data_IF_365630636253
#
_entry.id   IF_365630636253
#
_cell.length_a   1.000
_cell.length_b   1.000
_cell.length_c   1.000
_cell.angle_alpha   90.00
_cell.angle_beta   90.00
_cell.angle_gamma   90.00
#
_symmetry.space_group_name_H-M   'P 1'
#
loop_
_entity.id
_entity.type
_entity.pdbx_description
1 polymer ?
#
# COMPACT_ATOMS: atom_id res chain seq x y z
N UNK A 1 -26.97 14.26 18.76
CA UNK A 1 -25.93 12.80 18.36
C UNK A 1 -26.43 12.59 17.30
N UNK A 2 -25.39 12.77 16.24
CA UNK A 2 -25.98 12.63 14.74
C UNK A 2 -25.41 11.03 14.87
N UNK A 3 -26.57 10.00 14.35
CA UNK A 3 -26.34 8.71 13.98
C UNK A 3 -25.24 8.90 12.06
N UNK A 4 -24.09 8.34 12.28
CA UNK A 4 -23.99 8.48 10.92
C UNK A 4 -23.83 7.81 10.08
N UNK A 5 -25.21 7.91 8.85
CA UNK A 5 -25.67 7.12 7.93
C UNK A 5 -24.58 6.67 7.57
N UNK A 6 -24.57 4.85 7.98
CA UNK A 6 -23.85 4.03 7.27
C UNK A 6 -24.12 4.24 5.52
N UNK A 7 -22.94 4.42 4.98
CA UNK A 7 -22.72 4.77 3.87
C UNK A 7 -23.23 3.42 2.88
N UNK A 8 -24.36 3.35 2.19
CA UNK A 8 -24.68 1.89 1.34
C UNK A 8 -23.32 1.07 1.16
N UNK A 9 -23.66 -0.42 0.92
CA UNK A 9 -22.16 -1.12 0.97
C UNK A 9 -21.57 -1.09 -0.29
N UNK A 10 -22.41 -1.03 -1.39
CA UNK A 10 -22.05 -0.16 -2.48
C UNK A 10 -20.87 1.02 -3.06
N UNK A 11 -21.63 1.86 -2.03
CA UNK A 11 -20.84 3.43 -1.46
C UNK A 11 -19.45 2.49 -1.38
N UNK A 12 -19.42 2.03 -0.45
CA UNK A 12 -17.62 2.22 0.07
C UNK A 12 -17.29 1.02 -0.57
N UNK A 13 -17.75 0.01 -1.18
CA UNK A 13 -17.17 -0.48 -2.48
C UNK A 13 -16.61 0.56 -3.88
N UNK A 14 -17.46 1.17 -3.87
CA UNK A 14 -16.78 1.89 -5.27
C UNK A 14 -15.88 3.28 -4.72
N UNK A 15 -15.66 3.40 -3.59
CA UNK A 15 -14.77 4.05 -3.15
C UNK A 15 -13.40 3.44 -2.88
N UNK A 16 -13.59 2.22 -2.35
CA UNK A 16 -12.13 0.87 -2.62
C UNK A 16 -11.38 1.34 -3.50
N UNK A 17 -12.44 0.87 -4.78
CA UNK A 17 -11.83 0.58 -6.22
C UNK A 17 -10.99 2.18 -6.46
N UNK A 18 -11.41 3.18 -6.95
CA UNK A 18 -10.95 4.25 -6.64
C UNK A 18 -9.49 5.03 -5.67
N UNK A 19 -9.88 4.49 -4.74
CA UNK A 19 -9.16 4.57 -3.73
C UNK A 19 -7.57 3.54 -3.75
N UNK A 20 -7.74 2.33 -4.59
CA UNK A 20 -7.12 1.10 -4.74
C UNK A 20 -6.37 2.04 -6.04
N UNK A 21 -7.30 1.87 -7.18
CA UNK A 21 -6.50 2.55 -8.76
C UNK A 21 -5.02 3.70 -8.37
N UNK A 22 -5.61 4.49 -7.97
CA UNK A 22 -5.03 6.00 -7.70
C UNK A 22 -3.59 5.48 -6.97
N UNK A 23 -4.09 5.01 -5.47
CA UNK A 23 -2.90 4.45 -4.59
C UNK A 23 -1.92 3.84 -5.48
N UNK A 24 -2.69 2.44 -6.53
CA UNK A 24 -1.27 1.87 -7.01
C UNK A 24 -0.51 2.44 -8.24
N UNK A 25 -1.51 3.26 -8.87
CA UNK A 25 -0.47 4.03 -9.70
C UNK A 25 0.36 4.91 -8.93
N UNK A 26 0.23 6.05 -7.43
CA UNK A 26 0.99 6.75 -6.81
C UNK A 26 2.10 6.11 -6.64
N UNK A 27 1.65 4.95 -5.67
CA UNK A 27 2.72 4.21 -4.94
C UNK A 27 4.17 3.03 -6.18
N UNK A 28 3.62 2.92 -6.96
CA UNK A 28 4.51 1.55 -7.91
C UNK A 28 5.70 3.31 -8.48
N UNK A 29 4.55 4.50 -9.00
CA UNK A 29 5.46 5.40 -9.43
C UNK A 29 6.93 5.81 -8.62
N UNK A 30 6.18 6.31 -7.55
CA UNK A 30 7.28 6.80 -6.61
C UNK A 30 8.41 6.08 -6.48
N UNK A 31 7.77 4.62 -6.37
CA UNK A 31 9.09 3.74 -5.67
C UNK A 31 10.04 3.85 -6.59
N UNK A 32 9.41 3.68 -7.84
CA UNK A 32 10.64 3.71 -9.31
C UNK A 32 10.99 4.98 -9.78
N UNK A 33 10.48 5.96 -9.82
CA UNK A 33 10.80 7.34 -9.63
C UNK A 33 11.63 8.03 -8.70
N UNK A 34 10.98 8.18 -7.53
CA UNK A 34 11.02 9.23 -6.58
C UNK A 34 11.12 8.42 -4.77
N UNK A 35 11.88 7.80 -4.67
CA UNK A 35 11.96 7.09 -3.57
C UNK A 35 12.28 7.61 -2.63
N UNK A 36 12.83 8.79 -2.30
CA UNK A 36 13.65 9.28 -1.68
C UNK A 36 12.11 9.68 -0.85
N UNK A 37 10.60 9.80 -1.39
CA UNK A 37 9.35 10.51 -1.22
C UNK A 37 8.19 9.19 -0.36
N UNK A 38 8.93 7.68 -0.54
CA UNK A 38 8.19 6.20 0.10
C UNK A 38 7.70 6.61 0.97
N UNK A 39 8.34 7.24 2.08
CA UNK A 39 8.10 7.13 4.01
C UNK A 39 6.83 8.05 4.07
N UNK A 40 6.41 9.10 2.92
CA UNK A 40 5.64 9.68 3.10
C UNK A 40 3.76 9.19 2.63
N UNK A 41 3.85 8.04 1.79
CA UNK A 41 2.99 6.87 1.47
C UNK A 41 2.47 6.64 2.93
N UNK A 42 3.76 6.35 3.79
CA UNK A 42 2.97 5.27 4.66
C UNK A 42 2.76 6.18 5.86
N UNK A 43 1.70 5.70 7.21
CA UNK A 43 1.45 6.34 8.40
C UNK A 43 3.08 6.38 9.17
N UNK A 44 3.11 6.80 10.40
CA UNK A 44 4.11 7.15 10.96
C UNK A 44 4.78 5.82 11.45
N UNK A 45 3.59 5.05 12.35
CA UNK A 45 4.10 3.65 12.99
C UNK A 45 3.63 2.62 12.29
N UNK A 46 3.63 2.65 10.67
CA UNK A 46 3.32 1.59 9.91
C UNK A 46 4.25 0.90 9.61
N UNK A 47 4.05 -0.53 9.34
CA UNK A 47 5.09 -1.78 9.11
C UNK A 47 4.40 -2.42 7.87
N UNK A 48 6.29 -2.52 7.62
CA UNK A 48 6.44 -3.42 6.48
C UNK A 48 7.13 -4.61 6.43
N UNK A 49 6.59 -5.91 5.74
CA UNK A 49 6.90 -6.77 5.79
C UNK A 49 7.33 -7.57 4.34
N UNK A 50 8.82 -7.20 4.44
CA UNK A 50 9.75 -7.63 2.50
C UNK A 50 10.54 -8.71 2.67
N UNK A 51 9.32 -9.93 2.16
CA UNK A 51 9.45 -11.05 2.09
C UNK A 51 9.96 -11.90 3.22
N UNK A 52 8.93 -11.25 4.56
CA UNK A 52 9.33 -12.18 5.41
C UNK A 52 10.13 -11.30 6.73
N UNK A 53 11.18 -9.98 6.21
CA UNK A 53 11.61 -9.51 6.66
C UNK A 53 10.64 -7.94 7.22
N UNK A 54 10.89 -7.63 8.91
CA UNK A 54 9.52 -6.83 9.35
C UNK A 54 10.78 -5.43 9.17
N UNK A 55 10.21 -4.28 8.32
CA UNK A 55 10.71 -3.12 8.73
C UNK A 55 9.43 -2.30 9.84
N UNK A 56 9.63 -1.48 10.67
CA UNK A 56 8.69 -0.88 11.34
C UNK A 56 8.94 0.86 11.89
N UNK A 57 8.16 1.70 11.52
CA UNK A 57 8.56 2.92 11.61
C UNK A 57 9.12 3.68 10.71
N UNK A 58 8.87 4.93 10.74
CA UNK A 58 9.97 5.89 9.69
C UNK A 58 11.03 5.91 9.41
N UNK A 59 11.88 5.79 10.25
CA UNK A 59 13.20 5.75 10.04
C UNK A 59 13.65 4.71 9.77
N UNK A 60 12.78 3.49 9.91
CA UNK A 60 13.37 1.93 9.15
C UNK A 60 12.73 1.63 7.74
N UNK A 61 11.57 2.48 7.37
CA UNK A 61 11.27 2.60 5.78
C UNK A 61 11.86 3.18 4.97
N UNK A 62 12.30 4.53 6.06
CA UNK A 62 13.43 5.72 5.02
C UNK A 62 14.49 4.85 5.04
N UNK A 63 15.28 4.15 6.01
CA UNK A 63 16.83 3.23 5.51
C UNK A 63 16.30 1.82 4.87
N UNK A 64 15.65 1.27 4.66
CA UNK A 64 15.30 0.11 3.38
C UNK A 64 14.75 0.91 2.41
N UNK A 65 14.25 1.81 2.17
CA UNK A 65 14.06 2.33 0.68
C UNK A 65 15.13 2.72 0.20
N UNK A 66 16.02 3.39 0.51
CA UNK A 66 17.39 3.88 0.25
C UNK A 66 18.65 3.05 0.04
N UNK A 67 18.25 2.17 0.61
CA UNK A 67 18.88 0.96 0.47
C UNK A 67 18.66 -0.42 -0.82
N UNK A 68 17.30 -0.34 -0.88
CA UNK A 68 16.70 -0.64 -2.46
C UNK A 68 17.68 -0.97 -3.59
N UNK A 69 17.71 -1.20 -4.38
CA UNK A 69 18.53 -1.42 -5.88
C UNK A 69 17.11 -0.09 -6.59
N UNK A 70 17.35 0.33 -7.33
CA UNK A 70 16.62 0.89 -8.62
C UNK A 70 15.88 -0.39 -9.14
N UNK A 71 14.64 0.33 -9.29
CA UNK A 71 13.29 -0.87 -9.76
C UNK A 71 12.25 -0.41 -10.79
N UNK A 72 11.92 -1.21 -11.96
CA UNK A 72 11.13 -0.94 -12.20
C UNK A 72 9.64 -1.84 -12.04
N UNK A 73 8.76 -1.33 -11.71
CA UNK A 73 7.06 -2.45 -11.55
C UNK A 73 6.80 -2.37 -12.79
N UNK A 74 5.76 -3.36 -13.20
CA UNK A 74 4.85 -3.98 -13.99
C UNK A 74 3.34 -4.62 -13.63
N UNK A 75 2.64 -3.21 -12.97
CA UNK A 75 1.71 -4.22 -12.45
C UNK A 75 0.67 -5.14 -13.18
N UNK A 76 0.19 -6.23 -13.27
CA UNK A 76 -0.74 -7.18 -14.11
C UNK A 76 -1.95 -7.20 -13.53
N UNK A 77 -2.42 -7.21 -12.10
CA UNK A 77 -3.96 -6.91 -11.09
C UNK A 77 -3.49 -6.19 -10.16
N UNK A 78 -4.68 -5.68 -10.16
CA UNK A 78 -5.36 -4.86 -8.70
C UNK A 78 -6.58 -5.24 -8.25
N UNK A 79 -7.04 -5.66 -7.31
CA UNK A 79 -8.31 -6.17 -6.57
C UNK A 79 -8.13 -5.13 -5.16
N UNK A 80 -9.15 -4.79 -4.78
CA UNK A 80 -9.50 -4.77 -3.54
C UNK A 80 -10.89 -4.46 -2.88
N UNK A 81 -10.81 -4.55 -1.74
CA UNK A 81 -12.52 -4.74 -0.44
C UNK A 81 -12.01 -3.58 0.60
N UNK A 82 -13.22 -3.26 0.98
CA UNK A 82 -13.77 -2.37 2.01
C UNK A 82 -13.31 -3.27 2.98
N UNK A 83 -12.74 -2.84 4.18
CA UNK A 83 -12.51 -3.36 4.90
C UNK A 83 -13.57 -2.80 6.55
N UNK A 84 -13.98 -4.50 7.18
CA UNK A 84 -15.07 -3.79 8.11
C UNK A 84 -14.86 -2.99 8.85
N UNK A 85 -15.28 -2.21 9.88
CA UNK A 85 -14.89 -1.00 10.64
C UNK A 85 -14.69 -1.66 12.26
N UNK A 86 -15.05 -2.51 12.43
CA UNK A 86 -15.01 -3.63 13.56
C UNK A 86 -13.27 -4.21 13.64
N UNK A 87 -12.75 -4.18 12.36
CA UNK A 87 -11.23 -4.75 12.13
C UNK A 87 -10.76 -3.21 12.39
N UNK A 88 -11.15 -2.28 12.24
CA UNK A 88 -10.05 -0.92 12.12
C UNK A 88 -10.66 0.19 13.07
N UNK A 89 -11.30 -0.17 14.18
CA UNK A 89 -11.50 0.97 15.09
C UNK A 89 -12.41 2.19 14.50
N UNK A 90 -13.12 1.70 13.72
CA UNK A 90 -13.73 3.00 13.43
C UNK A 90 -13.54 3.64 11.82
N UNK A 91 -12.20 3.39 11.70
CA UNK A 91 -11.47 4.39 10.67
C UNK A 91 -11.56 3.34 8.98
N UNK A 92 -12.04 3.94 8.23
CA UNK A 92 -12.18 3.66 6.75
C UNK A 92 -10.79 3.33 6.14
N UNK A 93 -10.71 2.37 6.25
CA UNK A 93 -9.77 1.20 5.27
C UNK A 93 -10.08 0.23 4.54
N UNK A 94 -8.94 0.80 3.35
CA UNK A 94 -9.15 -0.26 2.01
C UNK A 94 -8.28 -1.70 2.43
N UNK A 95 -8.16 -2.73 2.03
CA UNK A 95 -7.74 -3.84 2.05
C UNK A 95 -7.23 -3.37 0.20
N UNK A 96 -6.30 -3.67 -0.16
CA UNK A 96 -5.40 -3.40 -1.59
C UNK A 96 -4.50 -4.82 -2.25
N UNK A 97 -4.85 -5.80 -2.99
CA UNK A 97 -3.87 -6.76 -2.77
C UNK A 97 -3.47 -6.58 -4.77
N UNK A 98 -2.13 -6.57 -5.28
CA UNK A 98 -1.81 -7.02 -6.50
C UNK A 98 -0.87 -7.38 -7.11
N UNK A 99 -0.62 -8.18 -7.91
CA UNK A 99 0.45 -8.98 -8.73
C UNK A 99 1.01 -8.15 -9.49
N UNK A 100 2.36 -8.42 -10.24
CA UNK A 100 2.61 -8.32 -11.17
C UNK A 100 3.92 -8.73 -11.18
N UNK A 101 5.05 -8.37 -11.76
CA UNK A 101 6.50 -8.26 -12.01
C UNK A 101 7.05 -7.03 -11.82
N UNK A 102 8.70 -7.20 -11.15
CA UNK A 102 9.39 -6.44 -11.23
C UNK A 102 11.20 -6.72 -10.97
N UNK A 103 11.60 -5.66 -11.84
CA UNK A 103 13.07 -5.80 -12.09
C UNK A 103 13.91 -4.56 -10.93
N UNK A 104 14.96 -5.31 -10.25
CA UNK A 104 15.53 -4.57 -9.34
C UNK A 104 17.30 -4.63 -10.48
N UNK A 105 17.79 -3.31 -10.45
CA UNK A 105 19.02 -3.01 -10.83
C UNK A 105 20.06 -4.07 -10.53
N UNK A 106 20.84 -4.73 -11.01
CA UNK A 106 21.45 -6.01 -11.05
C UNK A 106 20.82 -7.24 -10.54
N UNK A 107 19.25 -7.46 -11.18
CA UNK A 107 18.88 -8.65 -10.79
C UNK A 107 17.57 -9.40 -11.82
N UNK A 108 17.11 -10.34 -12.17
CA UNK A 108 16.43 -10.45 -12.78
C UNK A 108 15.55 -10.48 -12.66
N UNK A 109 14.12 -10.28 -13.58
CA UNK A 109 13.00 -10.10 -13.35
C UNK A 109 12.33 -10.69 -12.77
N UNK A 110 11.16 -10.65 -11.77
CA UNK A 110 10.81 -11.60 -10.89
C UNK A 110 9.11 -11.33 -10.37
N UNK A 111 8.13 -12.19 -10.54
CA UNK A 111 6.96 -12.20 -10.70
C UNK A 111 6.86 -11.87 -8.96
N UNK A 112 5.85 -10.98 -8.20
CA UNK A 112 5.86 -10.92 -6.98
C UNK A 112 4.05 -10.42 -6.55
N UNK A 113 3.70 -11.00 -5.69
CA UNK A 113 2.48 -10.61 -4.90
C UNK A 113 2.77 -9.22 -4.02
N UNK A 114 1.62 -8.28 -3.51
CA UNK A 114 1.77 -7.45 -2.34
C UNK A 114 0.58 -6.89 -2.13
N UNK A 115 0.33 -7.31 -0.76
CA UNK A 115 -0.90 -6.59 -0.19
C UNK A 115 -0.54 -5.39 1.10
N UNK A 116 -1.46 -4.12 0.95
CA UNK A 116 -1.80 -3.39 1.67
C UNK A 116 -3.25 -2.95 2.07
N UNK A 117 -2.97 -2.20 3.63
CA UNK A 117 -3.81 -1.80 4.24
C UNK A 117 -3.41 -0.14 4.39
N UNK A 118 -4.48 0.33 3.45
CA UNK A 118 -4.57 1.62 3.68
C UNK A 118 -5.81 2.26 5.01
N UNK A 119 -5.28 3.24 5.18
CA UNK A 119 -6.19 4.11 6.06
C UNK A 119 -6.46 5.37 5.52
N UNK A 120 -8.02 5.60 5.41
CA UNK A 120 -7.95 7.30 5.31
C UNK A 120 -7.63 8.31 6.56
N UNK A 121 -6.89 9.38 5.60
CA UNK A 121 -6.48 10.49 6.42
C UNK A 121 -7.25 11.60 6.31
N UNK A 122 -7.94 12.20 7.18
CA UNK A 122 -8.86 13.21 7.12
C UNK A 122 -8.14 14.50 7.02
N UNK A 123 -7.69 15.07 6.08
CA UNK A 123 -7.46 16.55 6.14
C UNK A 123 -8.20 17.89 5.60
N UNK A 124 -7.72 18.66 6.07
CA UNK A 124 -8.55 20.13 5.84
C UNK A 124 -9.72 20.01 4.84
N UNK A 125 -8.88 20.00 3.58
CA UNK A 125 -9.58 19.81 2.24
C UNK A 125 -9.48 18.66 1.52
N UNK A 126 -9.04 17.63 2.07
CA UNK A 126 -9.15 16.47 1.40
C UNK A 126 -8.87 15.22 1.85
N UNK A 127 -8.92 14.05 1.50
CA UNK A 127 -8.65 12.65 2.15
C UNK A 127 -7.59 12.49 1.52
N UNK A 128 -6.42 11.87 2.69
CA UNK A 128 -5.19 11.03 1.75
C UNK A 128 -4.96 9.76 2.33
N UNK A 129 -5.02 8.63 1.40
CA UNK A 129 -5.06 7.49 1.41
C UNK A 129 -3.38 7.16 2.03
N UNK A 130 -2.84 6.50 3.34
CA UNK A 130 -1.78 6.09 3.80
C UNK A 130 -1.86 4.75 4.55
N UNK A 131 -0.39 4.31 4.16
CA UNK A 131 -0.46 2.98 4.41
C UNK A 131 0.13 2.43 5.98
N UNK A 132 -0.92 1.31 6.29
CA UNK A 132 -1.07 0.87 7.29
C UNK A 132 -0.09 0.13 7.52
N UNK A 133 -0.22 -0.94 6.74
CA UNK A 133 0.23 -2.12 6.99
C UNK A 133 0.97 -2.63 5.11
N UNK A 134 2.04 -2.88 5.08
CA UNK A 134 2.80 -3.55 3.79
C UNK A 134 2.88 -4.78 3.94
N UNK A 135 2.72 -6.08 3.01
CA UNK A 135 3.29 -7.25 2.49
C UNK A 135 3.80 -7.18 1.37
N UNK A 136 5.12 -7.43 1.00
CA UNK A 136 5.51 -7.74 -0.23
C UNK A 136 6.43 -9.01 -0.26
N UNK A 137 6.09 -10.12 -1.54
CA UNK A 137 7.06 -11.16 -1.25
C UNK A 137 6.48 -11.71 -2.76
N UNK A 138 8.06 -12.40 -3.28
CA UNK A 138 8.67 -12.54 -4.78
C UNK A 138 7.67 -14.09 -4.82
N UNK A 139 7.01 -14.67 -5.39
CA UNK A 139 6.52 -15.36 -5.69
C UNK A 139 7.97 -16.62 -5.82
N UNK A 140 8.95 -16.71 -6.36
CA UNK A 140 9.63 -17.28 -6.43
C UNK A 140 10.70 -17.29 -5.30
N UNK A 141 10.61 -16.91 -4.15
CA UNK A 141 11.26 -16.40 -2.91
C UNK A 141 12.62 -17.47 -2.36
N UNK A 142 12.41 -18.87 -2.78
CA UNK A 142 12.81 -20.14 -2.24
C UNK A 142 13.86 -19.83 -3.17
N UNK A 143 13.73 -19.25 -4.34
CA UNK A 143 14.89 -19.84 -5.36
C UNK A 143 15.98 -18.71 -5.78
#
# INVERSE_FOLDING_TARGET
>A
MAMAIAADFKTNADQACRAAEEFVNVYYDTIDKRRQMMTRLYLDNATLIWNGNVVNGQEALGKFFDALPASEFQINVIDCQPVHEQATQNQTTVLVVTCGTVKFDGNKHRYFNQNFLLTAQVMPNSIVWKIASDCFRFQDWSS
#
